data_IF_901258058081
#
_entry.id   IF_901258058081
#
_cell.length_a   1.000
_cell.length_b   1.000
_cell.length_c   1.000
_cell.angle_alpha   90.00
_cell.angle_beta   90.00
_cell.angle_gamma   90.00
#
_symmetry.space_group_name_H-M   'P 1'
#
loop_
_entity.id
_entity.type
_entity.pdbx_description
1 polymer ?
#
# COMPACT_ATOMS: atom_id res chain seq x y z
N UNK A 1 -12.39 13.84 13.49
CA UNK A 1 -13.51 12.68 14.10
C UNK A 1 -13.12 11.33 13.58
N UNK A 2 -13.19 11.25 12.07
CA UNK A 2 -13.00 10.27 11.15
C UNK A 2 -11.51 9.50 11.88
N UNK A 3 -10.82 9.37 11.63
CA UNK A 3 -9.77 8.55 12.52
C UNK A 3 -9.77 8.18 13.82
N UNK A 4 -10.87 9.07 14.98
CA UNK A 4 -10.88 8.76 16.18
C UNK A 4 -12.31 7.49 15.59
N UNK A 5 -13.01 7.48 14.93
CA UNK A 5 -14.04 6.47 14.41
C UNK A 5 -13.27 5.33 14.03
N UNK A 6 -12.78 5.69 13.13
CA UNK A 6 -11.58 4.27 12.61
C UNK A 6 -10.69 3.40 13.66
N UNK A 7 -10.45 4.06 14.77
CA UNK A 7 -9.95 3.47 15.90
C UNK A 7 -10.83 2.67 16.96
N UNK A 8 -12.00 3.13 16.97
CA UNK A 8 -13.38 2.50 17.85
C UNK A 8 -13.32 1.37 16.33
N UNK A 9 -13.62 1.47 15.46
CA UNK A 9 -14.00 0.41 14.33
C UNK A 9 -12.62 -1.01 14.85
N UNK A 10 -11.40 -0.29 14.32
CA UNK A 10 -10.43 -1.13 14.68
C UNK A 10 -10.40 -1.95 16.34
N UNK A 11 -10.99 -1.29 17.35
CA UNK A 11 -11.34 -2.23 18.69
C UNK A 11 -12.40 -3.33 18.04
N UNK A 12 -13.92 -2.91 17.99
CA UNK A 12 -15.07 -3.74 17.95
C UNK A 12 -14.71 -4.97 16.81
N UNK A 13 -14.42 -4.76 15.43
CA UNK A 13 -14.54 -5.32 14.32
C UNK A 13 -13.50 -6.54 14.68
N UNK A 14 -12.27 -6.88 14.61
CA UNK A 14 -11.46 -7.79 15.30
C UNK A 14 -12.31 -8.60 16.53
N UNK A 15 -13.27 -8.34 17.25
CA UNK A 15 -13.39 -8.94 18.45
C UNK A 15 -14.72 -9.71 17.62
N UNK A 16 -14.97 -9.59 16.20
CA UNK A 16 -16.58 -9.89 16.13
C UNK A 16 -15.88 -10.70 14.51
N UNK A 17 -14.46 -10.88 14.40
CA UNK A 17 -14.00 -12.02 13.66
C UNK A 17 -14.08 -11.22 11.87
N UNK A 18 -13.57 -9.71 11.97
CA UNK A 18 -13.72 -8.70 10.94
C UNK A 18 -12.55 -8.12 10.86
N UNK A 19 -11.98 -8.41 9.91
CA UNK A 19 -10.84 -7.90 9.78
C UNK A 19 -11.29 -6.17 9.21
N UNK A 20 -10.45 -5.69 10.29
CA UNK A 20 -10.44 -4.03 10.00
C UNK A 20 -8.96 -3.41 9.82
N UNK A 21 -9.17 -2.58 8.67
CA UNK A 21 -8.06 -2.78 8.15
C UNK A 21 -7.40 -0.95 6.99
N UNK A 22 -6.27 -0.68 7.75
CA UNK A 22 -6.22 1.09 6.60
C UNK A 22 -5.69 0.30 5.27
N UNK A 23 -6.53 0.48 4.39
CA UNK A 23 -6.33 0.08 3.25
C UNK A 23 -7.12 0.38 1.88
N UNK A 24 -7.18 1.00 0.80
CA UNK A 24 -7.68 0.96 -0.29
C UNK A 24 -8.27 -0.05 -0.55
N UNK A 25 -9.26 -0.09 -1.27
CA UNK A 25 -10.17 -1.21 -2.36
C UNK A 25 -10.87 -1.06 -3.65
N UNK A 26 -10.57 -1.89 -4.22
CA UNK A 26 -11.22 -1.90 -5.62
C UNK A 26 -11.58 -3.36 -5.96
N UNK A 27 -12.37 -3.27 -7.01
CA UNK A 27 -12.89 -4.85 -7.39
C UNK A 27 -13.17 -4.48 -9.51
N UNK A 28 -13.02 -5.46 -10.07
CA UNK A 28 -13.06 -5.37 -11.77
C UNK A 28 -14.28 -4.65 -12.10
N UNK A 29 -14.67 -4.59 -12.97
CA UNK A 29 -16.00 -4.22 -13.53
C UNK A 29 -17.32 -4.89 -13.31
N UNK A 30 -17.18 -6.21 -13.25
CA UNK A 30 -18.09 -7.83 -12.82
C UNK A 30 -18.22 -7.81 -11.42
N UNK A 31 -17.38 -7.29 -10.61
CA UNK A 31 -17.88 -6.71 -9.04
C UNK A 31 -17.60 -8.41 -9.00
N UNK A 32 -16.18 -9.22 -9.21
CA UNK A 32 -15.98 -10.79 -8.65
C UNK A 32 -14.22 -10.60 -8.10
N UNK A 33 -13.99 -9.59 -8.58
CA UNK A 33 -12.28 -10.12 -8.16
C UNK A 33 -11.84 -8.44 -7.53
N UNK A 34 -12.26 -8.28 -6.47
CA UNK A 34 -11.70 -7.39 -5.25
C UNK A 34 -10.11 -7.42 -4.92
N UNK A 35 -9.49 -6.28 -5.28
CA UNK A 35 -8.28 -6.30 -4.59
C UNK A 35 -8.13 -4.91 -3.57
N UNK A 36 -6.97 -5.17 -2.60
CA UNK A 36 -7.25 -4.13 -1.37
C UNK A 36 -5.66 -3.99 -1.12
N UNK A 37 -5.46 -2.53 -0.98
CA UNK A 37 -4.06 -1.81 -0.87
C UNK A 37 -3.64 -1.10 0.13
N UNK A 38 -2.77 -2.16 0.95
CA UNK A 38 -2.31 -1.39 2.03
C UNK A 38 -1.15 -0.44 1.59
N UNK A 39 -0.82 0.65 2.40
CA UNK A 39 0.28 1.44 2.46
C UNK A 39 0.27 2.81 3.36
N UNK A 40 1.21 3.18 3.59
CA UNK A 40 1.43 4.60 4.05
C UNK A 40 1.29 5.49 3.26
N UNK A 41 1.01 6.87 3.67
CA UNK A 41 1.25 8.34 2.63
C UNK A 41 2.64 8.16 1.98
N UNK A 42 2.49 8.54 0.57
CA UNK A 42 3.31 8.43 -0.12
C UNK A 42 3.83 7.25 -0.63
N UNK A 43 3.40 6.06 -0.71
CA UNK A 43 3.18 4.96 -1.29
C UNK A 43 2.36 5.01 -2.27
N UNK A 44 0.83 5.51 -2.99
CA UNK A 44 0.42 5.44 -3.57
C UNK A 44 -1.07 4.56 -3.67
N UNK A 45 -1.27 4.59 -2.59
CA UNK A 45 -2.49 3.15 -1.78
C UNK A 45 -3.73 4.22 -3.06
N UNK A 46 -4.02 5.60 -2.51
CA UNK A 46 -5.07 6.34 -3.62
C UNK A 46 -5.09 5.88 -5.20
N UNK A 47 -4.43 6.80 -5.43
CA UNK A 47 -3.53 6.35 -6.72
C UNK A 47 -3.61 5.31 -7.57
N UNK A 48 -3.38 4.16 -7.21
CA UNK A 48 -3.25 2.77 -7.47
C UNK A 48 -4.34 1.60 -7.52
N UNK A 49 -5.04 2.55 -6.63
CA UNK A 49 -6.39 1.81 -6.30
C UNK A 49 -7.28 2.19 -6.73
N UNK A 50 -7.58 4.01 -7.29
CA UNK A 50 -8.20 4.40 -8.29
C UNK A 50 -8.10 4.27 -9.53
N UNK A 51 -8.49 3.50 -10.40
CA UNK A 51 -8.38 2.77 -11.73
C UNK A 51 -9.46 3.05 -12.85
N UNK A 52 -9.59 3.72 -13.89
CA UNK A 52 -10.73 3.60 -14.50
C UNK A 52 -11.12 2.48 -15.11
N UNK A 53 -10.11 1.43 -15.30
CA UNK A 53 -10.88 0.11 -15.58
C UNK A 53 -11.15 -0.91 -14.54
N UNK A 54 -11.32 -0.52 -13.14
CA UNK A 54 -12.09 -1.07 -11.56
C UNK A 54 -12.86 -0.22 -11.25
N UNK A 55 -13.95 -0.59 -10.28
CA UNK A 55 -14.61 -0.07 -9.70
C UNK A 55 -13.99 0.55 -8.13
N UNK A 56 -14.06 1.43 -7.79
CA UNK A 56 -13.25 1.50 -6.36
C UNK A 56 -14.84 1.34 -5.22
N UNK A 57 -13.81 0.95 -4.31
CA UNK A 57 -14.99 0.38 -3.54
C UNK A 57 -15.00 1.74 -1.97
N UNK A 58 -13.92 1.92 -1.72
CA UNK A 58 -13.50 3.24 -1.01
C UNK A 58 -11.60 3.10 -1.26
N UNK A 59 -11.13 4.76 -0.53
CA UNK A 59 -9.87 4.65 -0.62
C UNK A 59 -8.55 4.68 0.81
N UNK A 60 -9.27 4.43 1.74
CA UNK A 60 -8.44 4.74 3.19
C UNK A 60 -9.21 3.64 4.15
N UNK A 61 -10.77 2.96 4.58
CA UNK A 61 -10.88 2.47 5.45
C UNK A 61 -11.92 1.40 5.34
N UNK A 62 -11.48 0.45 5.63
CA UNK A 62 -12.02 -0.88 5.04
C UNK A 62 -12.66 -1.76 6.01
N UNK A 63 -13.78 -2.88 6.05
CA UNK A 63 -13.58 -4.08 6.70
C UNK A 63 -13.73 -5.02 5.81
N UNK A 64 -13.75 -6.36 6.34
CA UNK A 64 -13.87 -7.60 5.73
C UNK A 64 -14.44 -8.73 6.59
N UNK A 65 -16.08 -8.30 6.21
CA UNK A 65 -16.48 -9.86 6.70
C UNK A 65 -16.51 -10.93 6.09
N UNK A 66 -17.34 -12.12 6.30
CA UNK A 66 -17.51 -13.35 5.96
C UNK A 66 -18.44 -13.13 4.07
N UNK A 67 -19.07 -11.90 4.10
CA UNK A 67 -19.48 -11.73 2.90
C UNK A 67 -18.90 -10.54 1.98
N UNK A 68 -17.81 -9.82 2.25
CA UNK A 68 -16.99 -9.14 1.59
C UNK A 68 -15.84 -8.17 2.22
N UNK A 69 -15.86 -7.22 1.15
CA UNK A 69 -14.72 -6.40 1.49
C UNK A 69 -15.50 -4.76 2.05
N UNK A 70 -16.12 -3.97 2.13
CA UNK A 70 -16.63 -3.06 2.51
C UNK A 70 -16.07 -1.96 3.06
N UNK A 71 -16.45 -0.90 2.45
CA UNK A 71 -16.01 0.85 3.22
C UNK A 71 -16.67 1.25 4.17
N UNK A 72 -15.88 2.10 4.85
CA UNK A 72 -16.49 2.60 6.50
C UNK A 72 -16.95 4.11 5.88
N UNK A 73 -16.11 4.53 5.15
CA UNK A 73 -16.55 5.86 4.55
C UNK A 73 -17.55 6.61 3.57
N UNK A 74 -18.13 7.25 3.51
CA UNK A 74 -19.21 8.23 2.34
C UNK A 74 -18.15 8.69 1.48
N UNK A 75 -17.49 8.87 1.86
CA UNK A 75 -16.14 10.25 0.95
C UNK A 75 -14.62 9.31 0.65
N UNK A 76 -14.32 10.55 -0.03
CA UNK A 76 -12.42 10.21 -0.19
C UNK A 76 -12.06 11.77 0.25
N UNK A 77 -10.26 11.55 0.64
CA UNK A 77 -9.57 11.95 1.66
C UNK A 77 -8.20 12.37 0.56
N UNK A 78 -7.51 12.90 -0.43
CA UNK A 78 -6.90 12.35 -1.37
C UNK A 78 -5.80 13.82 -1.31
N UNK A 79 -4.91 13.51 -1.13
CA UNK A 79 -3.24 14.48 -1.63
C UNK A 79 -3.54 15.10 -2.78
N UNK A 80 -3.63 16.38 -2.92
CA UNK A 80 -3.58 16.90 -4.26
C UNK A 80 -2.34 17.94 -4.57
N UNK A 81 -1.48 18.01 -4.18
CA UNK A 81 -0.16 18.32 -4.13
C UNK A 81 0.34 18.00 -5.66
N UNK A 82 0.46 18.81 -6.90
CA UNK A 82 1.44 19.02 -8.11
C UNK A 82 -0.16 17.77 -8.81
N UNK A 83 -1.09 17.83 -8.46
CA UNK A 83 -2.61 17.04 -8.94
C UNK A 83 -2.40 17.26 -10.30
N UNK A 84 -1.94 16.49 -11.62
CA UNK A 84 -2.50 16.34 -12.77
C UNK A 84 -3.43 16.10 -13.05
N UNK A 85 -4.33 16.23 -14.41
CA UNK A 85 -5.86 15.71 -14.70
C UNK A 85 -5.37 14.38 -15.47
N UNK A 86 -4.25 14.28 -16.18
CA UNK A 86 -3.56 12.81 -17.41
C UNK A 86 -3.43 11.93 -16.19
N UNK A 87 -2.22 12.12 -15.23
CA UNK A 87 -1.55 11.13 -14.79
C UNK A 87 -3.26 10.64 -13.16
N UNK A 88 -3.88 11.72 -13.04
CA UNK A 88 -4.78 11.18 -12.02
C UNK A 88 -6.42 11.77 -12.21
N UNK A 89 -6.90 11.06 -13.64
CA UNK A 89 -8.00 11.83 -13.99
C UNK A 89 -9.21 11.86 -12.56
N UNK A 90 -9.36 10.43 -12.32
CA UNK A 90 -10.75 10.56 -11.50
C UNK A 90 -10.58 11.43 -10.31
N UNK A 91 -9.28 11.88 -9.18
CA UNK A 91 -9.14 12.73 -8.75
C UNK A 91 -9.55 13.90 -8.74
N UNK A 92 -9.05 14.23 -9.77
CA UNK A 92 -9.19 15.85 -10.68
C UNK A 92 -10.36 15.82 -10.87
N UNK A 93 -11.22 14.95 -11.70
CA UNK A 93 -12.70 15.37 -11.79
C UNK A 93 -13.98 15.20 -11.00
N UNK A 94 -12.90 14.53 -9.81
CA UNK A 94 -14.40 14.71 -8.27
C UNK A 94 -13.89 16.26 -7.54
N UNK A 95 -12.85 16.61 -7.87
CA UNK A 95 -12.62 18.17 -7.25
C UNK A 95 -14.09 19.11 -7.92
N UNK A 96 -15.71 19.14 -7.31
CA UNK A 96 -16.33 19.90 -8.23
C UNK A 96 -17.62 20.59 -6.76
N UNK A 97 -18.64 21.17 -7.04
CA UNK A 97 -19.09 21.13 -6.37
C UNK A 97 -19.20 20.04 -5.00
N UNK A 98 -18.92 20.85 -3.91
CA UNK A 98 -19.38 19.65 -2.16
C UNK A 98 -17.98 19.03 -2.42
N UNK A 99 -17.09 19.60 -2.65
CA UNK A 99 -15.58 19.22 -2.63
C UNK A 99 -15.07 20.30 -1.66
N UNK A 100 -14.64 19.86 -0.66
CA UNK A 100 -13.79 20.75 0.49
C UNK A 100 -12.11 20.66 0.27
N UNK A 101 -11.77 21.71 -0.03
CA UNK A 101 -10.31 21.95 -0.08
C UNK A 101 -9.59 22.36 1.33
N UNK A 102 -8.02 21.59 1.60
CA UNK A 102 -7.78 22.13 2.64
C UNK A 102 -6.25 22.24 2.32
N UNK A 103 -5.39 23.79 2.62
CA UNK A 103 -4.65 24.17 2.30
C UNK A 103 -4.27 24.68 1.35
N UNK A 104 -4.94 24.47 0.51
CA UNK A 104 -4.80 24.82 -0.87
C UNK A 104 -5.15 25.92 -1.58
N UNK A 105 -4.35 26.60 -2.48
CA UNK A 105 -4.32 28.21 -2.57
C UNK A 105 -5.30 28.13 -3.87
N UNK A 106 -6.43 29.04 -3.67
CA UNK A 106 -7.48 29.65 -4.39
C UNK A 106 -6.89 31.04 -4.37
N UNK A 107 -6.38 31.22 -6.00
CA UNK A 107 -6.50 32.55 -6.22
C UNK A 107 -7.88 33.69 -6.08
N UNK A 108 -7.88 34.90 -6.67
CA UNK A 108 -9.53 35.57 -6.80
C UNK A 108 -9.81 35.92 -7.50
N UNK A 109 -9.71 35.17 -8.81
CA UNK A 109 -10.74 34.38 -9.68
C UNK A 109 -11.14 33.40 -9.21
N UNK A 110 -10.97 32.72 -8.60
CA UNK A 110 -11.12 31.44 -7.77
C UNK A 110 -10.77 29.97 -8.89
N UNK A 111 -9.49 30.50 -9.23
CA UNK A 111 -8.51 29.46 -9.88
C UNK A 111 -8.01 28.75 -8.94
N UNK A 112 -8.34 27.00 -8.92
CA UNK A 112 -6.94 26.29 -7.53
C UNK A 112 -5.67 26.39 -8.35
N UNK A 113 -4.67 26.56 -7.43
CA UNK A 113 -3.39 26.07 -8.09
C UNK A 113 -2.28 24.88 -6.98
N UNK A 114 -2.73 23.80 -7.99
CA UNK A 114 -2.14 22.30 -7.07
C UNK A 114 -0.84 22.45 -6.80
N UNK A 115 0.24 23.42 -7.63
CA UNK A 115 1.91 23.51 -7.60
C UNK A 115 2.33 24.12 -6.19
N UNK A 116 1.08 25.40 -6.03
CA UNK A 116 1.46 25.88 -4.78
C UNK A 116 1.46 25.71 -3.69
N UNK A 117 2.74 25.64 -3.29
CA UNK A 117 3.04 25.03 -1.57
C UNK A 117 3.42 26.18 -0.70
N UNK A 118 2.71 27.45 -0.93
CA UNK A 118 3.34 28.77 -0.01
C UNK A 118 2.63 28.63 1.64
N UNK A 119 1.27 27.90 1.70
CA UNK A 119 1.03 27.11 2.99
C UNK A 119 1.40 25.99 3.57
N UNK A 120 2.07 25.21 2.12
CA UNK A 120 2.01 23.32 2.71
C UNK A 120 1.99 22.90 1.42
N UNK A 121 2.60 21.36 1.68
CA UNK A 121 2.92 21.11 0.84
C UNK A 121 1.90 19.81 1.13
N UNK A 122 1.29 20.01 2.23
CA UNK A 122 0.25 18.83 2.42
C UNK A 122 -1.13 19.18 2.24
N UNK A 123 -1.24 19.72 0.85
CA UNK A 123 -2.47 19.92 0.69
C UNK A 123 -3.81 18.89 0.24
N UNK A 124 -4.53 19.12 0.58
CA UNK A 124 -5.92 17.80 0.18
C UNK A 124 -7.14 18.62 -0.33
N UNK A 125 -7.90 17.44 -0.52
CA UNK A 125 -9.48 17.44 -0.98
C UNK A 125 -9.85 16.09 -0.86
N UNK A 126 -11.33 16.52 -0.06
CA UNK A 126 -12.43 16.07 0.55
C UNK A 126 -13.13 16.21 -0.24
N UNK A 127 -13.97 14.82 -1.01
CA UNK A 127 -15.00 14.80 -1.72
C UNK A 127 -16.25 13.34 -1.36
N UNK A 128 -17.49 13.47 -1.81
CA UNK A 128 -18.23 12.68 -1.35
C UNK A 128 -17.91 11.00 -2.25
N UNK A 129 -17.99 10.07 -2.30
CA UNK A 129 -17.35 8.88 -3.01
C UNK A 129 -18.20 8.87 -4.22
N UNK A 130 -19.20 9.17 -4.29
CA UNK A 130 -20.43 9.39 -5.57
C UNK A 130 -19.68 10.48 -6.99
N UNK A 131 -18.58 11.44 -6.03
CA UNK A 131 -18.02 12.03 -7.12
C UNK A 131 -16.98 11.31 -8.17
N UNK A 132 -16.40 9.81 -7.90
CA UNK A 132 -16.05 9.08 -8.90
C UNK A 132 -16.68 8.43 -9.58
N UNK A 133 -16.51 8.14 -10.94
CA UNK A 133 -17.32 7.67 -11.85
C UNK A 133 -17.65 6.14 -11.36
N UNK A 134 -15.96 5.91 -11.30
CA UNK A 134 -16.31 3.84 -11.64
C UNK A 134 -16.10 3.69 -9.82
N UNK A 135 -17.27 3.30 -9.34
CA UNK A 135 -17.39 3.13 -8.08
C UNK A 135 -18.68 1.56 -7.84
N UNK A 136 -18.59 1.33 -6.91
CA UNK A 136 -18.94 -0.05 -6.70
C UNK A 136 -20.90 0.91 -5.87
N UNK A 137 -21.62 0.47 -6.88
CA UNK A 137 -23.03 1.01 -6.15
C UNK A 137 -24.08 -0.80 -6.43
N UNK A 138 -24.87 -0.12 -5.49
CA UNK A 138 -25.60 0.84 -4.82
C UNK A 138 -24.73 1.41 -3.44
N UNK A 139 -24.03 0.21 -2.72
CA UNK A 139 -23.33 0.23 -1.95
C UNK A 139 -21.77 0.00 -1.92
N UNK A 140 -20.48 0.71 -1.03
CA UNK A 140 -19.68 0.53 -0.95
C UNK A 140 -19.09 -0.81 -0.55
N UNK A 141 -19.19 -2.16 -1.18
CA UNK A 141 -19.20 -3.29 -0.95
C UNK A 141 -19.10 -4.19 -1.92
N UNK A 142 -17.44 -4.93 -2.05
CA UNK A 142 -17.54 -6.04 -2.69
C UNK A 142 -17.34 -7.51 -2.12
N UNK A 143 -16.68 -8.37 -3.47
CA UNK A 143 -16.65 -9.93 -2.61
C UNK A 143 -14.99 -10.15 -1.58
N UNK A 144 -15.17 -10.78 -1.91
CA UNK A 144 -13.78 -11.38 -0.52
C UNK A 144 -13.04 -10.98 -1.44
N UNK A 145 -11.86 -10.35 -1.04
CA UNK A 145 -10.65 -10.01 -1.63
C UNK A 145 -9.95 -11.23 -2.48
N UNK A 146 -9.25 -11.37 -3.61
CA UNK A 146 -8.54 -12.32 -4.12
C UNK A 146 -6.90 -12.06 -4.20
N UNK A 147 -6.74 -10.35 -4.12
CA UNK A 147 -5.37 -10.19 -4.25
C UNK A 147 -4.98 -8.87 -2.81
N UNK A 148 -4.24 -9.35 -2.22
CA UNK A 148 -3.90 -8.31 -1.44
C UNK A 148 -2.47 -7.73 -1.51
N UNK A 149 -2.12 -6.44 -1.41
CA UNK A 149 -1.03 -5.92 -2.10
C UNK A 149 -0.72 -4.86 -1.18
N UNK A 150 0.81 -5.25 -0.43
CA UNK A 150 1.52 -4.01 0.38
C UNK A 150 2.17 -3.57 -0.42
N UNK A 151 1.90 -2.15 -0.14
CA UNK A 151 2.80 -1.11 -0.70
C UNK A 151 3.72 -0.55 -0.06
N UNK A 152 4.78 -0.58 -0.68
CA UNK A 152 5.86 0.50 -0.15
C UNK A 152 6.24 1.09 -0.69
N UNK A 153 7.40 2.00 0.16
CA UNK A 153 8.39 3.19 -0.71
C UNK A 153 9.56 3.06 -0.25
N UNK A 154 10.09 2.18 -0.87
CA UNK A 154 11.83 1.72 -0.55
C UNK A 154 12.56 2.64 -0.85
N UNK A 155 13.26 3.62 0.09
CA UNK A 155 13.87 4.93 -0.83
C UNK A 155 15.61 4.41 -0.87
N UNK A 156 16.01 3.32 -0.57
CA UNK A 156 17.35 2.71 -0.64
C UNK A 156 17.80 1.78 -1.92
N UNK A 157 16.44 1.66 -2.53
CA UNK A 157 16.61 0.76 -3.61
C UNK A 157 16.94 -1.02 -3.96
N UNK A 158 16.79 -1.35 -2.79
CA UNK A 158 16.94 -2.69 -1.97
C UNK A 158 15.46 -3.23 -2.60
N UNK A 159 14.43 -3.04 -1.68
CA UNK A 159 13.48 -3.82 -2.25
C UNK A 159 12.72 -4.02 -4.09
N UNK A 160 12.01 -5.45 -4.30
CA UNK A 160 11.97 -5.20 -5.68
C UNK A 160 10.54 -4.87 -5.67
N UNK A 161 10.64 -4.75 -7.08
CA UNK A 161 9.12 -3.78 -7.57
C UNK A 161 8.27 -4.54 -7.52
N UNK A 162 8.05 -6.05 -7.22
CA UNK A 162 7.28 -6.87 -6.33
C UNK A 162 7.46 -8.38 -6.57
N UNK A 163 7.36 -8.81 -5.23
CA UNK A 163 7.49 -10.04 -4.60
C UNK A 163 6.52 -10.62 -4.03
N UNK A 164 6.11 -12.05 -4.61
CA UNK A 164 5.11 -12.71 -3.74
C UNK A 164 5.09 -12.96 -2.83
N UNK A 165 4.42 -13.40 -2.12
CA UNK A 165 4.46 -13.34 -0.32
C UNK A 165 3.91 -14.89 -0.25
N UNK A 166 4.56 -15.62 0.43
CA UNK A 166 4.15 -17.06 1.47
C UNK A 166 2.94 -16.39 2.86
N UNK A 167 2.10 -17.36 3.04
CA UNK A 167 1.43 -16.45 4.28
C UNK A 167 2.18 -16.20 5.62
N UNK A 168 2.97 -16.99 5.76
CA UNK A 168 3.63 -16.44 6.97
C UNK A 168 4.86 -15.07 6.63
N UNK A 169 5.02 -15.20 5.25
CA UNK A 169 5.79 -13.97 4.74
C UNK A 169 5.30 -12.61 4.81
N UNK A 170 3.87 -12.84 4.30
CA UNK A 170 2.46 -11.93 4.47
C UNK A 170 2.20 -11.51 6.13
N UNK A 171 2.38 -12.45 6.86
CA UNK A 171 1.72 -12.29 8.39
C UNK A 171 3.24 -11.34 8.69
N UNK A 172 4.63 -11.67 8.69
CA UNK A 172 5.99 -10.66 9.00
C UNK A 172 5.62 -9.50 8.35
N UNK A 173 5.68 -9.07 6.77
CA UNK A 173 5.66 -8.23 6.24
C UNK A 173 4.20 -7.14 6.70
N UNK A 174 3.24 -7.52 6.55
CA UNK A 174 2.33 -6.58 7.51
C UNK A 174 2.16 -6.28 8.93
N UNK A 175 2.96 -6.65 9.59
CA UNK A 175 3.32 -6.45 10.99
C UNK A 175 4.15 -5.86 11.01
N UNK A 176 5.19 -6.03 10.09
CA UNK A 176 6.61 -4.81 10.03
C UNK A 176 5.81 -3.36 9.68
N UNK A 177 5.00 -3.27 8.54
CA UNK A 177 4.21 -2.49 7.80
C UNK A 177 5.49 -0.91 7.31
N UNK A 178 6.36 -1.84 6.59
CA UNK A 178 7.53 -0.59 5.83
C UNK A 178 7.53 -0.01 4.96
N UNK A 179 7.93 1.14 5.58
CA UNK A 179 8.11 2.28 4.29
C UNK A 179 9.63 3.10 4.30
N UNK A 180 9.60 4.19 3.56
CA UNK A 180 10.72 5.28 3.67
C UNK A 180 9.92 6.65 4.17
N UNK A 181 10.04 7.61 4.96
CA UNK A 181 9.77 8.39 5.04
C UNK A 181 10.29 9.61 4.28
N UNK A 182 9.79 10.01 3.65
CA UNK A 182 10.28 11.07 2.08
C UNK A 182 10.38 12.50 3.01
N UNK A 183 11.37 13.15 2.53
CA UNK A 183 11.97 14.40 2.66
C UNK A 183 10.65 15.46 2.00
N UNK A 184 9.93 15.92 2.78
CA UNK A 184 8.61 16.92 2.58
C UNK A 184 7.23 16.02 2.47
N UNK A 185 7.32 14.81 2.89
CA UNK A 185 5.83 14.34 3.02
C UNK A 185 5.73 14.41 4.79
N UNK A 186 6.40 14.72 5.79
CA UNK A 186 6.21 15.17 7.30
C UNK A 186 6.98 16.08 7.42
N UNK A 187 6.58 16.79 8.42
CA UNK A 187 7.61 18.21 9.21
C UNK A 187 8.90 17.91 9.64
N UNK A 188 9.59 18.55 9.33
CA UNK A 188 11.32 18.24 9.97
C UNK A 188 11.82 16.95 9.39
N UNK A 189 11.52 16.35 8.21
CA UNK A 189 12.05 15.05 7.47
C UNK A 189 12.42 15.73 6.18
N UNK A 190 14.43 15.66 5.87
CA UNK A 190 14.75 15.90 5.26
C UNK A 190 15.58 15.27 4.20
N UNK A 191 15.39 13.98 4.92
CA UNK A 191 16.30 12.82 4.47
C UNK A 191 15.22 11.64 4.49
N UNK A 192 15.30 10.43 3.36
CA UNK A 192 15.06 9.57 3.54
C UNK A 192 14.92 8.92 4.92
N UNK A 193 13.74 8.21 5.43
CA UNK A 193 13.99 7.30 6.85
C UNK A 193 13.30 6.06 6.79
N UNK A 194 13.75 4.76 7.14
CA UNK A 194 13.26 3.68 6.91
C UNK A 194 12.19 3.78 8.05
N UNK A 195 11.03 3.44 7.84
CA UNK A 195 9.95 3.93 8.74
C UNK A 195 9.04 2.54 9.18
N UNK A 196 8.70 2.01 9.98
CA UNK A 196 7.95 0.57 10.24
C UNK A 196 6.36 1.37 11.26
N UNK A 197 5.22 1.19 10.43
CA UNK A 197 3.93 0.98 11.23
C UNK A 197 3.12 -0.08 11.16
N UNK A 198 2.86 -1.36 12.10
CA UNK A 198 2.37 -2.51 11.83
C UNK A 198 1.19 -1.95 11.75
N UNK A 199 0.75 -3.37 10.74
CA UNK A 199 -0.61 -3.45 10.13
C UNK A 199 -0.94 -1.90 8.87
N UNK A 200 0.13 -1.52 8.29
CA UNK A 200 -0.29 -0.05 7.99
C UNK A 200 -0.56 1.00 8.15
N UNK A 201 -1.23 0.85 9.81
CA UNK A 201 -1.67 1.83 10.42
C UNK A 201 -2.17 1.71 11.98
N UNK A 202 -0.41 1.76 12.67
CA UNK A 202 -0.02 1.31 13.65
C UNK A 202 -0.52 2.60 14.98
N UNK A 203 -1.06 3.99 14.59
CA UNK A 203 -1.43 5.10 15.03
C UNK A 203 -3.20 4.86 15.71
N UNK A 204 -3.74 3.55 14.48
CA UNK A 204 -4.81 3.62 14.71
C UNK A 204 -5.52 2.06 15.20
N UNK A 205 -4.39 1.82 15.55
CA UNK A 205 -4.28 -0.03 16.10
C UNK A 205 -5.23 0.15 17.93
N UNK A 206 -5.86 -0.29 18.38
CA UNK A 206 -6.30 -0.42 19.86
C UNK A 206 -6.49 -2.00 20.85
N UNK A 207 -5.82 -2.87 19.89
CA UNK A 207 -5.27 -3.91 20.04
C UNK A 207 -4.30 -4.43 20.09
N UNK A 208 -3.87 -5.40 20.45
CA UNK A 208 -1.91 -5.75 20.01
C UNK A 208 -2.13 -6.21 18.28
N UNK A 209 -1.02 -5.58 17.39
CA UNK A 209 -1.05 -5.63 15.87
C UNK A 209 -1.05 -7.31 15.60
N UNK A 210 -0.88 -8.15 16.46
CA UNK A 210 -0.92 -9.91 15.79
C UNK A 210 -2.14 -10.02 15.85
N UNK A 211 -3.47 -9.55 16.55
CA UNK A 211 -4.54 -9.95 16.10
C UNK A 211 -5.21 -9.43 15.10
N UNK A 212 -4.52 -8.32 14.15
CA UNK A 212 -5.29 -7.73 13.39
C UNK A 212 -4.54 -8.68 12.02
N UNK A 213 -2.98 -8.89 11.46
CA UNK A 213 -2.50 -10.05 11.01
C UNK A 213 -3.29 -11.44 11.61
N UNK A 214 -3.64 -12.15 12.28
CA UNK A 214 -4.17 -13.33 12.42
C UNK A 214 -5.43 -13.35 11.38
N UNK A 215 -6.36 -12.22 11.78
CA UNK A 215 -7.53 -12.05 11.23
C UNK A 215 -7.61 -11.56 9.74
N UNK A 216 -6.63 -10.86 9.15
CA UNK A 216 -6.33 -10.62 7.96
C UNK A 216 -5.51 -12.20 6.96
N UNK A 217 -4.90 -12.59 8.29
CA UNK A 217 -4.36 -13.92 7.20
C UNK A 217 -5.62 -15.31 7.30
N UNK A 218 -6.53 -15.18 8.27
CA UNK A 218 -7.58 -15.91 8.04
C UNK A 218 -8.36 -15.69 7.24
N UNK A 219 -8.56 -14.46 6.75
CA UNK A 219 -9.54 -13.80 5.67
C UNK A 219 -8.95 -14.47 4.45
N UNK A 220 -8.04 -14.12 4.07
CA UNK A 220 -6.79 -14.47 3.03
C UNK A 220 -6.81 -16.25 2.86
N UNK A 221 -6.31 -16.69 3.78
CA UNK A 221 -6.24 -18.34 3.67
C UNK A 221 -7.64 -19.28 3.29
N UNK A 222 -8.98 -18.51 3.70
CA UNK A 222 -10.25 -19.19 4.09
C UNK A 222 -10.84 -18.54 2.36
N UNK A 223 -10.27 -17.42 1.64
CA UNK A 223 -10.96 -17.47 0.47
C UNK A 223 -10.26 -17.19 -0.47
N UNK A 224 -8.43 -18.19 -0.42
CA UNK A 224 -7.82 -17.76 -1.45
C UNK A 224 -6.99 -17.25 -1.74
N UNK A 225 -6.84 -15.81 -1.23
CA UNK A 225 -6.28 -15.20 -2.09
C UNK A 225 -4.66 -14.85 -1.57
N UNK A 226 -4.16 -14.30 -2.46
CA UNK A 226 -3.07 -14.17 -2.54
C UNK A 226 -2.19 -12.64 -2.14
N UNK A 227 -1.03 -12.94 -1.80
CA UNK A 227 -0.65 -11.51 -1.18
C UNK A 227 0.62 -11.03 -2.00
N UNK A 228 0.83 -9.71 -1.97
CA UNK A 228 2.12 -9.53 -2.98
C UNK A 228 2.88 -7.62 -1.79
N UNK A 229 4.21 -8.08 -2.15
CA UNK A 229 4.56 -6.71 -1.51
C UNK A 229 5.16 -6.02 -2.89
N UNK A 230 4.80 -4.86 -3.03
CA UNK A 230 4.93 -3.77 -4.35
C UNK A 230 5.59 -3.34 -4.00
N UNK A 231 6.80 -2.38 -4.37
CA UNK A 231 7.67 -1.32 -4.12
C UNK A 231 7.78 -0.17 -5.34
N UNK A 232 7.23 0.76 -4.43
CA UNK A 232 6.75 2.13 -5.46
C UNK A 232 7.69 3.30 -5.37
N UNK A 233 9.07 2.86 -4.69
CA UNK A 233 10.07 4.01 -3.82
C UNK A 233 11.22 3.57 -5.28
N UNK A 234 12.51 3.79 -4.69
CA UNK A 234 13.16 3.91 -5.78
C UNK A 234 14.09 2.46 -6.22
N UNK A 235 14.81 2.38 -7.14
CA UNK A 235 15.61 1.44 -7.46
C UNK A 235 17.00 1.74 -7.52
N UNK A 236 18.80 1.05 -8.05
CA UNK A 236 19.52 0.94 -7.90
C UNK A 236 20.17 2.40 -8.37
N UNK A 237 19.44 2.83 -9.47
CA UNK A 237 20.03 4.31 -10.56
C UNK A 237 19.61 5.23 -9.78
N UNK A 238 19.07 5.60 -8.39
CA UNK A 238 18.75 6.82 -7.59
C UNK A 238 17.47 7.18 -8.25
N UNK A 239 16.65 6.45 -9.35
CA UNK A 239 15.45 6.73 -9.94
C UNK A 239 13.90 5.85 -8.73
N UNK A 240 12.91 6.93 -9.01
CA UNK A 240 11.80 6.15 -8.57
C UNK A 240 11.18 5.26 -9.73
N UNK A 241 10.60 3.92 -9.40
CA UNK A 241 9.85 3.34 -10.14
C UNK A 241 8.67 3.81 -10.59
N UNK A 242 8.87 3.80 -11.66
CA UNK A 242 7.58 4.46 -12.70
C UNK A 242 6.30 4.13 -12.52
N UNK A 243 5.10 5.26 -12.17
CA UNK A 243 4.25 4.69 -12.35
C UNK A 243 3.39 3.77 -13.51
N UNK A 244 4.04 3.89 -14.39
CA UNK A 244 3.50 2.95 -15.39
C UNK A 244 4.32 1.98 -15.02
N UNK A 245 5.42 1.88 -14.89
CA UNK A 245 5.76 0.23 -14.93
C UNK A 245 4.96 -0.34 -13.43
N UNK A 246 4.63 0.16 -12.35
CA UNK A 246 3.91 0.10 -11.15
C UNK A 246 2.49 -0.59 -11.65
N UNK A 247 1.98 0.41 -11.86
CA UNK A 247 0.67 -0.09 -12.87
C UNK A 247 0.57 -1.11 -13.81
N UNK A 248 1.43 -1.31 -14.83
CA UNK A 248 1.38 -2.71 -15.58
C UNK A 248 2.09 -3.83 -14.59
N UNK A 249 3.05 -3.84 -13.54
CA UNK A 249 3.37 -4.75 -12.32
C UNK A 249 1.50 -5.05 -11.82
N UNK A 250 0.79 -4.32 -11.26
CA UNK A 250 -0.46 -4.41 -10.65
C UNK A 250 -1.34 -4.60 -11.39
N UNK A 251 -1.39 -4.64 -13.25
CA UNK A 251 -2.29 -5.20 -13.89
C UNK A 251 -2.03 -6.97 -14.28
N UNK A 252 -0.89 -6.86 -14.31
CA UNK A 252 0.00 -8.59 -14.19
C UNK A 252 -0.42 -9.24 -12.92
N UNK A 253 -0.88 -8.55 -11.72
CA UNK A 253 -1.18 -9.26 -10.24
C UNK A 253 -3.02 -9.76 -10.28
N UNK A 254 -3.59 -8.63 -11.22
CA UNK A 254 -4.90 -8.50 -11.08
C UNK A 254 -5.39 -9.22 -12.08
N UNK A 255 -4.53 -9.46 -12.82
CA UNK A 255 -4.93 -10.66 -14.04
C UNK A 255 -4.46 -12.30 -13.82
N UNK A 256 -3.48 -12.33 -12.63
CA UNK A 256 -2.38 -13.23 -12.01
C UNK A 256 -1.87 -14.14 -12.96
N UNK A 257 -1.34 -13.37 -13.95
CA UNK A 257 -0.35 -13.25 -15.26
C UNK A 257 1.42 -13.59 -14.32
N UNK A 258 1.50 -12.64 -13.60
CA UNK A 258 2.50 -12.89 -13.06
C UNK A 258 2.41 -13.93 -11.99
N UNK A 259 1.99 -14.87 -11.92
CA UNK A 259 1.86 -16.41 -11.66
C UNK A 259 2.71 -17.02 -12.42
N UNK A 260 2.29 -16.93 -14.35
CA UNK A 260 2.46 -18.37 -15.36
C UNK A 260 4.07 -18.12 -15.54
N UNK A 261 5.11 -16.98 -14.82
CA UNK A 261 6.30 -17.50 -15.54
C UNK A 261 7.39 -18.22 -14.12
N UNK A 262 8.13 -18.10 -14.33
CA UNK A 262 9.28 -18.48 -13.54
C UNK A 262 9.57 -17.25 -12.78
N UNK A 263 9.84 -17.88 -11.52
CA UNK A 263 10.63 -16.70 -10.11
C UNK A 263 11.97 -16.95 -9.61
N UNK A 264 12.33 -16.39 -9.11
CA UNK A 264 13.76 -16.42 -8.41
C UNK A 264 13.78 -16.16 -7.06
N UNK A 265 14.25 -16.42 -5.52
CA UNK A 265 14.66 -15.40 -4.71
C UNK A 265 15.76 -14.82 -4.59
N UNK A 266 15.59 -13.40 -3.90
CA UNK A 266 16.53 -12.36 -3.67
C UNK A 266 17.07 -12.64 -2.40
N UNK A 267 18.43 -12.71 -2.12
CA UNK A 267 19.12 -12.31 -0.67
C UNK A 267 18.31 -11.53 -0.23
N UNK A 268 19.11 -12.21 1.10
CA UNK A 268 18.70 -11.58 2.62
C UNK A 268 17.25 -11.44 2.87
N UNK A 269 16.21 -11.38 2.54
CA UNK A 269 14.89 -11.35 2.21
C UNK A 269 14.39 -12.56 2.14
N UNK A 270 14.51 -13.86 1.33
CA UNK A 270 14.03 -14.65 0.45
C UNK A 270 12.36 -14.26 -0.28
N UNK A 271 12.53 -12.84 -0.61
CA UNK A 271 11.27 -12.50 -1.28
C UNK A 271 11.30 -13.25 -2.89
N UNK A 272 10.69 -13.77 -3.26
CA UNK A 272 10.00 -14.72 -4.53
C UNK A 272 9.82 -13.36 -5.25
N UNK A 273 10.47 -13.01 -6.52
CA UNK A 273 9.76 -12.04 -7.50
C UNK A 273 10.23 -12.86 -9.05
N UNK A 274 9.35 -12.17 -9.65
CA UNK A 274 8.91 -12.85 -10.96
C UNK A 274 10.30 -12.65 -11.80
N UNK A 275 10.43 -13.11 -12.89
CA UNK A 275 11.64 -13.00 -13.45
C UNK A 275 10.78 -12.22 -14.64
N UNK A 276 10.08 -12.45 -14.75
CA UNK A 276 9.26 -11.30 -16.28
C UNK A 276 7.77 -10.87 -15.70
N UNK A 277 7.40 -9.32 -16.23
CA UNK A 277 6.18 -8.71 -15.76
C UNK A 277 5.76 -8.00 -17.50
N UNK A 278 4.92 -8.46 -17.53
CA UNK A 278 4.36 -7.65 -18.67
C UNK A 278 3.87 -6.27 -18.80
N UNK A 279 4.80 -5.72 -19.70
CA UNK A 279 4.64 -4.13 -19.56
C UNK A 279 5.30 -3.25 -18.93
N UNK A 280 6.26 -3.81 -17.85
CA UNK A 280 7.35 -3.64 -16.60
C UNK A 280 8.62 -3.39 -17.92
N UNK A 281 9.19 -2.20 -17.44
CA UNK A 281 10.37 -2.19 -17.81
C UNK A 281 11.55 -3.32 -17.81
N UNK A 282 12.46 -4.07 -18.53
CA UNK A 282 12.87 -5.07 -18.42
C UNK A 282 14.34 -4.87 -17.71
N UNK A 283 14.49 -5.72 -16.73
CA UNK A 283 15.36 -5.55 -15.90
C UNK A 283 15.39 -5.35 -14.79
N UNK A 284 13.96 -3.95 -13.97
CA UNK A 284 13.72 -3.70 -12.74
C UNK A 284 13.84 -4.31 -11.94
N UNK A 285 13.26 -5.87 -11.84
CA UNK A 285 12.32 -7.12 -11.40
C UNK A 285 13.08 -7.27 -9.95
N UNK A 286 14.32 -7.59 -10.64
CA UNK A 286 15.46 -7.84 -9.81
C UNK A 286 16.21 -6.27 -9.50
N UNK A 287 16.05 -5.57 -7.96
CA UNK A 287 16.93 -4.42 -7.96
C UNK A 287 18.19 -4.41 -7.98
N UNK A 288 18.88 -5.84 -7.49
CA UNK A 288 20.45 -5.41 -7.72
C UNK A 288 20.99 -5.46 -8.99
N UNK A 289 20.33 -6.19 -10.22
CA UNK A 289 20.56 -5.26 -11.76
C UNK A 289 20.13 -4.07 -11.74
N UNK A 290 19.96 -3.15 -11.03
CA UNK A 290 19.74 -1.35 -11.64
C UNK A 290 20.80 -1.11 -10.67
N UNK A 291 21.89 -1.47 -9.83
CA UNK A 291 23.14 -0.91 -9.59
C UNK A 291 24.12 -1.33 -10.66
N UNK A 292 25.01 0.15 -10.58
CA UNK A 292 26.28 -0.42 -11.47
C UNK A 292 27.53 -1.30 -10.61
N UNK A 293 27.10 -0.99 -9.25
CA UNK A 293 28.26 -1.77 -9.11
C UNK A 293 27.18 -3.08 -7.60
N UNK A 294 26.55 -4.20 -8.02
CA UNK A 294 25.73 -5.27 -7.19
C UNK A 294 26.54 -5.31 -5.91
N UNK A 295 27.64 -5.31 -5.07
CA UNK A 295 28.08 -5.24 -3.79
C UNK A 295 27.65 -4.05 -2.86
N UNK A 296 27.29 -2.94 -3.62
CA UNK A 296 26.53 -2.19 -2.97
C UNK A 296 25.12 -2.26 -2.91
N UNK A 297 24.39 -2.70 -3.52
CA UNK A 297 23.02 -3.58 -3.08
C UNK A 297 23.14 -4.32 -1.88
N UNK A 298 24.23 -5.14 -2.20
CA UNK A 298 24.40 -6.24 -1.18
C UNK A 298 24.66 -5.70 0.55
N UNK A 299 25.40 -4.70 0.50
CA UNK A 299 25.88 -4.02 1.39
C UNK A 299 24.15 -3.02 2.23
N UNK A 300 23.33 -2.59 1.29
CA UNK A 300 22.23 -1.73 1.55
C UNK A 300 21.20 -2.65 2.04
N UNK A 301 20.93 -4.37 1.08
CA UNK A 301 20.40 -5.20 1.46
C UNK A 301 20.56 -5.45 2.95
N UNK A 302 21.50 -6.05 3.44
CA UNK A 302 22.38 -6.33 4.84
C UNK A 302 21.85 -5.04 5.79
N UNK A 303 22.35 -3.73 5.11
CA UNK A 303 22.05 -2.78 6.34
C UNK A 303 20.14 -2.65 6.37
N UNK A 304 19.38 -2.42 5.76
CA UNK A 304 17.72 -3.05 5.75
C UNK A 304 16.90 -4.00 6.17
N UNK A 305 17.62 -5.65 6.03
CA UNK A 305 17.53 -6.66 6.87
C UNK A 305 17.87 -6.59 8.14
N UNK A 306 19.17 -6.25 8.98
CA UNK A 306 19.29 -5.81 10.02
C UNK A 306 17.76 -4.45 10.52
N UNK A 307 17.33 -3.69 9.96
CA UNK A 307 16.28 -2.36 10.35
C UNK A 307 15.29 -3.56 10.63
N UNK A 308 14.90 -4.85 9.67
CA UNK A 308 13.47 -5.47 9.64
C UNK A 308 13.62 -6.67 11.40
N UNK A 309 14.72 -7.05 11.13
CA UNK A 309 14.94 -7.91 12.62
C UNK A 309 15.03 -7.01 13.61
N UNK A 310 15.95 -5.82 13.88
CA UNK A 310 15.65 -5.18 15.14
C UNK A 310 13.84 -5.19 14.97
N UNK A 311 13.39 -4.23 14.39
CA UNK A 311 11.94 -3.71 14.49
C UNK A 311 10.56 -4.92 14.52
N UNK A 312 10.84 -6.13 14.17
CA UNK A 312 10.34 -7.24 14.67
C UNK A 312 10.08 -8.04 15.81
N UNK A 313 11.68 -7.70 16.83
CA UNK A 313 11.96 -7.99 17.85
C UNK A 313 10.75 -7.40 18.96
N UNK A 314 10.18 -6.50 18.96
CA UNK A 314 9.12 -5.90 19.55
C UNK A 314 7.91 -6.83 19.76
N UNK A 315 7.54 -7.67 18.59
CA UNK A 315 6.41 -8.47 18.33
C UNK A 315 6.54 -10.00 19.07
N UNK A 316 7.84 -10.34 18.78
CA UNK A 316 8.46 -11.40 19.18
C UNK A 316 9.18 -11.88 20.13
N UNK A 317 9.12 -10.69 21.11
CA UNK A 317 9.34 -10.59 22.54
C UNK A 317 8.36 -10.84 23.09
N UNK A 318 6.99 -10.38 22.63
CA UNK A 318 5.65 -10.58 23.61
C UNK A 318 4.71 -11.80 22.90
N UNK A 319 5.13 -12.41 21.94
CA UNK A 319 4.37 -13.67 21.21
C UNK A 319 5.05 -14.57 20.90
N UNK A 320 4.61 -15.68 21.34
CA UNK A 320 5.48 -17.19 20.54
C UNK A 320 4.65 -16.87 19.32
N UNK A 321 3.78 -16.51 18.78
CA UNK A 321 3.16 -16.97 17.49
C UNK A 321 4.16 -15.89 16.60
N UNK A 322 4.51 -14.70 17.02
CA UNK A 322 5.19 -13.78 16.20
C UNK A 322 6.11 -14.24 16.40
N UNK A 323 7.13 -14.76 17.19
CA UNK A 323 8.27 -15.37 17.42
C UNK A 323 8.87 -16.58 16.36
N UNK A 324 7.58 -17.48 16.09
CA UNK A 324 7.71 -18.49 14.73
C UNK A 324 7.71 -17.53 13.83
N UNK A 325 7.51 -16.38 13.31
CA UNK A 325 7.58 -15.90 12.05
C UNK A 325 8.86 -15.22 11.91
N UNK A 326 9.68 -14.80 12.54
CA UNK A 326 11.23 -14.59 12.82
C UNK A 326 11.62 -14.85 11.47
N UNK A 327 11.36 -16.17 11.48
CA UNK A 327 12.16 -17.19 9.97
C UNK A 327 11.87 -17.07 8.70
N UNK A 328 10.45 -15.86 8.45
CA UNK A 328 9.91 -15.55 7.62
C UNK A 328 10.14 -14.28 6.91
N UNK A 329 10.71 -13.19 7.80
CA UNK A 329 11.37 -11.82 7.56
C UNK A 329 13.04 -12.07 6.94
N UNK A 330 13.44 -11.19 7.04
CA UNK A 330 14.76 -11.00 6.39
C UNK A 330 16.01 -11.81 7.26
N UNK A 331 17.16 -11.98 6.74
CA UNK A 331 18.22 -12.83 7.59
C UNK A 331 20.03 -12.28 7.44
N UNK A 332 20.59 -12.28 8.28
CA UNK A 332 22.07 -12.02 7.79
C UNK A 332 22.71 -13.25 7.70
N UNK A 333 23.34 -13.64 7.02
CA UNK A 333 24.02 -14.75 6.66
C UNK A 333 25.88 -14.52 7.42
#
# INVERSE_FOLDING_TARGET
MKKGMFSVMNYLNPLRHIASMHCSANTDLEGKNTAIFFGLSGTGKTTLSTDPKRLLIGDDEHGWDDEGVFNYEGGCYAKVINLDKESEPDIYNAIRKDALLENVIVNEAGKVDFSDTSATENTRVSYPIYHIENIVKPISKGPAAKEIIFLSADAYGVLPPVSILSPDQAMYYFLSGYTSKLAGTERGITEPQPTFSACFGAAFLSLHPFKYAKELARKARTNGARVYLVNTGWNGTGKRISIKDTRAIIDDILSGSILKGATKKIPYFDLEIPINAEGAQAGILNPRNTYKDPSEWDRRAEALAAKFIENFKKFSATNEECKRLEKFGPHLD
#
